data_IF_236880670512
#
_entry.id   IF_236880670512
#
_cell.length_a   1.000
_cell.length_b   1.000
_cell.length_c   1.000
_cell.angle_alpha   90.00
_cell.angle_beta   90.00
_cell.angle_gamma   90.00
#
_symmetry.space_group_name_H-M   'P 1'
#
loop_
_entity.id
_entity.type
_entity.pdbx_description
1 polymer ?
#
# COMPACT_ATOMS: atom_id res chain seq x y z
N UNK A 1 18.01 -9.08 13.28
CA UNK A 1 16.64 -8.54 12.50
C UNK A 1 17.32 -8.21 11.42
N UNK A 2 16.59 -8.55 10.38
CA UNK A 2 16.50 -8.30 8.94
C UNK A 2 16.71 -6.85 8.58
N UNK A 3 17.90 -6.60 8.13
CA UNK A 3 18.37 -4.93 7.97
C UNK A 3 18.48 -4.72 6.65
N UNK A 4 16.80 -4.63 6.32
CA UNK A 4 15.78 -4.33 4.71
C UNK A 4 16.18 -2.93 4.60
N UNK A 5 16.38 -2.23 3.93
CA UNK A 5 15.97 -1.02 3.27
C UNK A 5 14.83 -1.16 2.73
N UNK A 6 14.06 -2.00 2.34
CA UNK A 6 12.61 -2.19 2.23
C UNK A 6 11.41 -2.58 2.22
N UNK A 7 10.35 -1.78 2.77
CA UNK A 7 9.29 -3.27 3.15
C UNK A 7 8.35 -3.48 1.92
N UNK A 8 7.94 -4.29 1.99
CA UNK A 8 6.72 -4.73 0.56
C UNK A 8 5.67 -5.15 1.37
N UNK A 9 4.86 -4.71 0.99
CA UNK A 9 3.23 -4.95 1.89
C UNK A 9 2.42 -5.33 0.57
N UNK A 10 1.35 -6.67 0.70
CA UNK A 10 0.60 -7.04 -0.48
C UNK A 10 -0.71 -6.93 0.32
N UNK A 11 -1.71 -6.24 0.19
CA UNK A 11 -3.11 -6.06 0.71
C UNK A 11 -3.12 -6.08 2.28
N UNK A 12 -2.08 -5.24 2.67
CA UNK A 12 -2.06 -5.74 4.50
C UNK A 12 -3.33 -5.55 5.35
N UNK A 13 -4.03 -4.22 4.67
CA UNK A 13 -4.83 -4.06 5.49
C UNK A 13 -6.26 -4.67 5.08
N UNK A 14 -6.81 -5.49 4.07
CA UNK A 14 -7.57 -6.31 3.88
C UNK A 14 -8.99 -6.94 4.81
N UNK A 15 -8.15 -7.43 5.73
CA UNK A 15 -8.45 -7.61 7.06
C UNK A 15 -9.19 -7.25 8.54
N UNK A 16 -9.01 -5.61 8.06
CA UNK A 16 -9.50 -4.68 9.08
C UNK A 16 -10.73 -4.06 8.82
N UNK A 17 -11.05 -3.29 9.99
CA UNK A 17 -12.71 -2.87 9.85
C UNK A 17 -12.09 -1.30 9.31
N UNK A 18 -12.80 -0.60 8.87
CA UNK A 18 -12.61 0.58 8.68
C UNK A 18 -12.25 1.47 9.78
N UNK A 19 -12.34 0.89 10.78
CA UNK A 19 -12.04 2.41 11.49
C UNK A 19 -10.77 1.71 11.92
N UNK A 20 -10.06 0.72 12.02
CA UNK A 20 -9.19 0.40 12.65
C UNK A 20 -7.91 0.23 11.30
N UNK A 21 -8.50 0.42 10.45
CA UNK A 21 -7.20 1.09 8.84
C UNK A 21 -7.17 2.42 9.00
N UNK A 22 -8.00 3.09 9.21
CA UNK A 22 -8.05 4.90 9.53
C UNK A 22 -6.92 4.78 10.78
N UNK A 23 -7.12 4.12 11.85
CA UNK A 23 -6.27 3.90 12.96
C UNK A 23 -4.35 4.05 12.56
N UNK A 24 -4.60 2.99 11.62
CA UNK A 24 -3.47 2.62 11.60
C UNK A 24 -2.12 3.62 10.27
N UNK A 25 -3.18 4.33 9.10
CA UNK A 25 -2.67 4.83 8.37
C UNK A 25 -2.50 6.26 8.95
N UNK A 26 -3.23 6.65 10.09
CA UNK A 26 -2.67 7.47 10.54
C UNK A 26 -1.60 7.73 11.36
N UNK A 27 -1.44 6.05 12.12
CA UNK A 27 0.36 5.53 12.43
C UNK A 27 0.97 5.91 11.76
N UNK A 28 1.12 4.64 10.46
CA UNK A 28 2.01 5.13 9.49
C UNK A 28 2.26 6.37 8.97
N UNK A 29 1.55 7.46 8.69
CA UNK A 29 2.03 8.85 8.27
C UNK A 29 2.38 9.48 9.74
N UNK A 30 2.32 9.41 10.53
CA UNK A 30 3.17 9.57 11.38
C UNK A 30 4.70 9.30 12.14
N UNK A 31 4.85 8.10 11.45
CA UNK A 31 6.05 6.79 11.74
C UNK A 31 6.69 6.82 10.46
N UNK A 32 6.21 7.43 9.84
CA UNK A 32 7.18 7.50 8.20
C UNK A 32 8.63 7.86 8.05
N UNK A 33 8.73 8.69 8.88
CA UNK A 33 9.92 9.71 8.89
C UNK A 33 10.92 8.49 9.54
N UNK A 34 10.30 8.06 11.11
CA UNK A 34 11.33 6.67 12.07
C UNK A 34 11.62 5.75 11.20
N UNK A 35 10.84 5.56 10.36
CA UNK A 35 11.08 3.73 9.84
C UNK A 35 12.42 4.05 8.66
N UNK A 36 12.88 4.85 8.38
CA UNK A 36 13.78 5.32 7.30
C UNK A 36 14.16 4.11 6.44
N UNK A 37 12.82 3.67 5.53
CA UNK A 37 13.00 2.30 4.81
C UNK A 37 12.13 2.97 3.68
N UNK A 38 12.11 2.33 2.27
CA UNK A 38 11.39 2.42 1.29
C UNK A 38 9.85 1.38 1.53
N UNK A 39 9.00 1.94 1.51
CA UNK A 39 7.38 1.04 1.29
C UNK A 39 7.50 0.68 0.00
N UNK A 40 6.75 -0.11 -0.40
CA UNK A 40 6.13 -0.52 -1.34
C UNK A 40 4.77 -0.95 -0.70
N UNK A 41 3.43 -0.29 -1.24
CA UNK A 41 2.22 -1.26 -1.09
C UNK A 41 2.09 -1.31 -2.49
N UNK A 42 0.87 -2.70 -2.40
CA UNK A 42 -0.16 -3.02 -3.21
C UNK A 42 -1.56 -3.47 -2.90
N UNK A 43 -1.96 -2.61 -3.09
CA UNK A 43 -3.54 -2.38 -2.68
C UNK A 43 -4.77 -2.49 -4.27
N UNK A 44 -5.95 -2.69 -3.77
CA UNK A 44 -7.03 -2.68 -4.71
C UNK A 44 -7.86 -1.42 -4.56
N UNK A 45 -7.25 -0.97 -3.26
CA UNK A 45 -8.62 0.28 -2.70
C UNK A 45 -7.64 1.74 -3.25
N UNK A 46 -8.19 2.24 -3.57
CA UNK A 46 -7.83 4.03 -4.52
C UNK A 46 -7.39 4.99 -2.79
N UNK A 47 -8.52 4.35 -2.31
CA UNK A 47 -8.13 5.68 -0.67
C UNK A 47 -6.93 5.04 0.21
N UNK A 48 -6.74 3.62 0.25
CA UNK A 48 -5.35 3.66 0.62
C UNK A 48 -4.21 3.93 0.06
N UNK A 49 -3.96 3.92 -1.15
CA UNK A 49 -3.22 4.56 -2.61
C UNK A 49 -3.20 6.28 -2.37
N UNK A 50 -3.87 6.71 -2.34
CA UNK A 50 -4.11 7.85 -1.92
C UNK A 50 -3.72 8.60 -0.66
N UNK A 51 -3.95 8.15 0.40
CA UNK A 51 -3.29 8.33 1.63
C UNK A 51 -2.32 7.88 2.13
N UNK A 52 -1.49 7.06 1.81
CA UNK A 52 -0.44 6.67 2.05
C UNK A 52 0.87 6.35 1.43
N UNK A 53 0.51 7.00 0.15
CA UNK A 53 1.50 6.87 -0.66
C UNK A 53 2.46 7.70 -0.95
N UNK A 54 4.18 8.57 -1.18
CA UNK A 54 4.33 9.77 -1.72
C UNK A 54 4.26 9.29 -3.31
N UNK A 55 4.32 8.16 -3.98
CA UNK A 55 4.10 7.93 -5.31
C UNK A 55 3.34 6.75 -5.64
N UNK A 56 2.44 7.13 -6.82
CA UNK A 56 1.40 5.63 -6.80
C UNK A 56 1.64 5.49 -8.42
N UNK A 57 1.70 4.29 -8.77
CA UNK A 57 1.92 3.16 -9.78
C UNK A 57 0.47 2.54 -9.76
N UNK A 58 -0.44 2.94 -11.26
CA UNK A 58 -1.38 2.29 -11.18
C UNK A 58 -0.96 1.00 -12.25
N UNK A 59 -2.11 0.34 -12.12
CA UNK A 59 -1.78 -1.06 -12.52
C UNK A 59 -2.95 -1.55 -13.55
N UNK A 60 -2.89 -1.35 -14.68
CA UNK A 60 -4.09 -1.67 -15.25
C UNK A 60 -4.09 -2.88 -16.14
N UNK A 61 -4.98 -4.42 -15.74
CA UNK A 61 -4.72 -5.64 -16.53
C UNK A 61 -5.72 -5.17 -18.01
N UNK A 62 -4.77 -5.06 -19.11
CA UNK A 62 -5.36 -5.23 -20.52
C UNK A 62 -6.15 -6.85 -21.02
N UNK A 63 -7.24 -7.07 -20.73
CA UNK A 63 -7.57 -7.49 -21.34
C UNK A 63 -7.60 -7.96 -22.88
N UNK A 64 -6.81 -8.55 -23.66
CA UNK A 64 -6.90 -8.95 -25.29
C UNK A 64 -7.72 -9.97 -25.35
N UNK A 65 -9.15 -9.58 -25.73
CA UNK A 65 -9.82 -10.67 -26.27
C UNK A 65 -9.40 -10.96 -27.78
N UNK A 66 -9.19 -11.93 -27.20
CA UNK A 66 -8.93 -13.49 -28.38
C UNK A 66 -10.22 -13.69 -28.73
N UNK A 67 -10.55 -12.66 -29.99
CA UNK A 67 -11.77 -13.36 -30.95
C UNK A 67 -11.24 -14.59 -31.58
N UNK A 68 -11.50 -15.43 -31.59
CA UNK A 68 -11.62 -16.57 -31.56
C UNK A 68 -12.66 -16.85 -33.21
#
# INVERSE_FOLDING_TARGET
MQDSEFILLDEPFASLDSIKRLEIYNWIETHKDYINKSIILVTHDIDEAIFLSDQIILWILEKKTLSL
#
